data_IF_984446757828
#
_entry.id   IF_984446757828
#
_cell.length_a   1.000
_cell.length_b   1.000
_cell.length_c   1.000
_cell.angle_alpha   90.00
_cell.angle_beta   90.00
_cell.angle_gamma   90.00
#
_symmetry.space_group_name_H-M   'P 1'
#
loop_
_entity.id
_entity.type
_entity.pdbx_description
1 polymer ?
#
# COMPACT_ATOMS: atom_id res chain seq x y z
N UNK A 1 -26.00 -41.44 -2.48
CA UNK A 1 -27.22 -41.48 -1.24
C UNK A 1 -28.09 -41.67 -1.83
N UNK A 2 -29.21 -41.07 -2.81
CA UNK A 2 -30.24 -40.91 -3.44
C UNK A 2 -30.51 -42.67 -3.63
N UNK A 3 -29.61 -43.45 -4.52
CA UNK A 3 -29.78 -44.82 -5.20
C UNK A 3 -29.49 -45.99 -4.39
N UNK A 4 -29.39 -45.76 -3.49
CA UNK A 4 -28.28 -46.65 -2.24
C UNK A 4 -29.61 -46.23 -0.84
N UNK A 5 -30.40 -45.21 -0.75
CA UNK A 5 -31.51 -45.14 -0.03
C UNK A 5 -32.71 -45.48 -0.61
N UNK A 6 -33.28 -45.76 -1.58
CA UNK A 6 -34.18 -45.98 -2.73
C UNK A 6 -33.82 -47.88 -2.62
N UNK A 7 -32.59 -48.15 -2.84
CA UNK A 7 -32.27 -49.85 -2.86
C UNK A 7 -32.31 -50.23 -1.43
N UNK A 8 -31.89 -49.39 -0.38
CA UNK A 8 -32.21 -49.40 1.22
C UNK A 8 -33.44 -49.65 1.65
N UNK A 9 -34.61 -49.08 1.03
CA UNK A 9 -36.19 -48.83 1.39
C UNK A 9 -36.62 -50.47 0.81
N UNK A 10 -35.64 -50.57 -0.39
CA UNK A 10 -36.86 -52.10 -0.98
C UNK A 10 -35.82 -52.95 -0.41
N UNK A 11 -35.10 -53.23 0.13
CA UNK A 11 -34.58 -54.40 0.11
C UNK A 11 -34.44 -54.62 1.85
N UNK A 12 -34.44 -53.25 2.68
CA UNK A 12 -34.29 -53.66 4.50
C UNK A 12 -34.98 -52.85 5.27
N UNK A 13 -35.97 -51.96 4.45
CA UNK A 13 -37.24 -51.60 5.21
C UNK A 13 -38.32 -52.36 5.60
N UNK A 14 -38.42 -53.07 4.82
CA UNK A 14 -39.45 -54.68 5.05
C UNK A 14 -39.09 -55.63 6.31
N UNK A 15 -38.13 -55.47 6.96
CA UNK A 15 -37.43 -56.02 7.86
C UNK A 15 -37.56 -55.06 8.82
N UNK A 16 -37.72 -54.37 9.08
CA UNK A 16 -37.80 -53.25 9.80
C UNK A 16 -39.25 -52.76 10.74
N UNK A 17 -39.79 -53.49 11.57
CA UNK A 17 -41.60 -53.63 11.43
C UNK A 17 -41.35 -52.25 12.01
N UNK A 18 -41.07 -51.12 12.80
CA UNK A 18 -41.02 -50.33 13.76
C UNK A 18 -41.28 -48.96 11.67
N UNK A 19 -40.86 -49.34 10.62
CA UNK A 19 -40.79 -47.75 9.93
C UNK A 19 -41.85 -48.20 8.99
N UNK A 20 -42.99 -47.65 9.31
CA UNK A 20 -44.21 -47.52 8.27
C UNK A 20 -43.77 -47.37 7.06
N UNK A 21 -43.92 -48.11 5.65
CA UNK A 21 -43.50 -48.08 4.53
C UNK A 21 -44.76 -48.17 4.09
N UNK A 22 -45.88 -48.66 4.60
CA UNK A 22 -47.18 -48.79 3.50
C UNK A 22 -48.41 -47.09 4.06
N UNK A 23 -48.11 -46.24 4.68
CA UNK A 23 -48.35 -44.80 4.45
C UNK A 23 -48.57 -44.22 3.10
N UNK A 24 -49.16 -43.81 3.03
CA UNK A 24 -49.47 -42.99 1.24
C UNK A 24 -48.49 -42.06 1.02
N UNK A 25 -47.25 -42.17 1.72
CA UNK A 25 -46.49 -40.77 1.87
C UNK A 25 -45.25 -40.93 0.59
N UNK A 26 -45.41 -40.01 -0.37
CA UNK A 26 -44.60 -40.39 -1.42
C UNK A 26 -43.17 -40.80 -1.04
N UNK A 27 -42.39 -40.30 -0.11
CA UNK A 27 -41.28 -40.18 0.15
C UNK A 27 -40.67 -41.84 0.31
N UNK A 28 -41.28 -42.56 1.22
CA UNK A 28 -40.73 -44.22 1.15
C UNK A 28 -41.79 -44.92 0.59
N UNK A 29 -42.72 -44.71 -0.88
CA UNK A 29 -43.35 -45.90 -1.96
C UNK A 29 -42.65 -46.48 -1.88
N UNK A 30 -42.50 -48.15 -2.02
CA UNK A 30 -41.67 -48.88 -2.26
C UNK A 30 -41.93 -49.00 -4.26
N UNK A 31 -43.31 -48.82 -4.18
CA UNK A 31 -43.54 -49.19 -6.02
C UNK A 31 -42.98 -48.47 -7.16
N UNK A 32 -42.51 -47.00 -6.33
CA UNK A 32 -42.27 -46.01 -7.18
C UNK A 32 -41.11 -45.67 -7.19
N UNK A 33 -39.80 -46.27 -7.27
CA UNK A 33 -38.70 -46.49 -6.84
C UNK A 33 -37.88 -45.28 -7.49
N UNK A 34 -38.13 -44.88 -8.39
CA UNK A 34 -37.60 -43.68 -9.29
C UNK A 34 -37.95 -42.58 -8.44
N UNK A 35 -39.34 -42.11 -8.57
CA UNK A 35 -39.67 -41.20 -7.34
C UNK A 35 -38.86 -40.67 -6.33
N UNK A 36 -39.33 -41.77 -5.23
CA UNK A 36 -38.39 -41.94 -4.38
C UNK A 36 -36.76 -41.64 -4.52
N UNK A 37 -36.14 -42.05 -5.50
CA UNK A 37 -34.90 -42.29 -5.56
C UNK A 37 -34.72 -40.35 -6.18
N UNK A 38 -35.64 -39.70 -6.70
CA UNK A 38 -35.79 -38.23 -7.16
C UNK A 38 -35.72 -37.32 -5.68
N UNK A 39 -36.96 -37.84 -4.72
CA UNK A 39 -36.99 -36.78 -3.96
C UNK A 39 -36.12 -36.84 -2.75
N UNK A 40 -35.31 -38.24 -3.05
CA UNK A 40 -34.17 -38.83 -1.95
C UNK A 40 -33.06 -38.02 -2.11
N UNK A 41 -32.84 -37.82 -3.92
CA UNK A 41 -31.55 -36.82 -4.05
C UNK A 41 -31.79 -35.66 -3.78
N UNK A 42 -32.96 -34.75 -4.14
CA UNK A 42 -33.03 -33.25 -3.39
C UNK A 42 -33.33 -32.96 -2.56
N UNK A 43 -33.42 -34.41 -1.32
CA UNK A 43 -33.58 -34.07 -0.10
C UNK A 43 -31.90 -34.46 0.48
N UNK A 44 -31.30 -34.97 -0.07
CA UNK A 44 -30.03 -35.19 0.13
C UNK A 44 -29.55 -33.54 -0.17
N UNK A 45 -29.70 -32.91 -1.62
CA UNK A 45 -29.07 -32.04 -1.65
C UNK A 45 -29.35 -30.58 -1.11
N UNK A 46 -30.76 -30.84 -0.11
CA UNK A 46 -30.82 -29.17 0.70
C UNK A 46 -30.08 -29.58 1.86
N UNK A 47 -29.90 -31.02 2.46
CA UNK A 47 -28.96 -31.14 3.23
C UNK A 47 -27.43 -31.19 2.96
N UNK A 48 -26.93 -31.30 1.89
CA UNK A 48 -25.42 -30.75 1.72
C UNK A 48 -25.37 -29.61 1.35
N UNK A 49 -26.82 -28.83 1.01
CA UNK A 49 -26.43 -27.31 1.35
C UNK A 49 -25.79 -26.35 1.90
N UNK A 50 -25.69 -27.22 3.48
CA UNK A 50 -25.08 -26.41 4.69
C UNK A 50 -23.43 -25.98 4.60
N UNK A 51 -23.35 -27.27 4.08
CA UNK A 51 -21.57 -27.90 4.14
C UNK A 51 -20.60 -26.27 3.85
N UNK A 52 -21.44 -25.45 2.48
CA UNK A 52 -21.01 -24.29 2.49
C UNK A 52 -22.10 -22.99 3.17
N UNK A 53 -21.18 -23.06 4.53
CA UNK A 53 -22.53 -21.82 5.06
C UNK A 53 -21.87 -20.24 4.43
N UNK A 54 -23.53 -20.04 4.11
CA UNK A 54 -24.02 -19.05 3.44
C UNK A 54 -23.40 -17.32 4.35
N UNK A 55 -23.35 -17.79 5.63
CA UNK A 55 -22.97 -16.73 6.65
C UNK A 55 -21.03 -16.42 6.50
N UNK A 56 -20.32 -17.62 6.04
CA UNK A 56 -19.26 -17.47 6.27
C UNK A 56 -18.39 -16.39 4.85
N UNK A 57 -19.18 -15.96 4.02
CA UNK A 57 -19.38 -15.35 3.20
C UNK A 57 -19.43 -13.92 3.17
N UNK A 58 -20.32 -13.55 3.99
CA UNK A 58 -21.04 -12.39 4.72
C UNK A 58 -20.00 -12.11 5.55
N UNK A 59 -19.71 -12.93 6.49
CA UNK A 59 -18.53 -12.80 7.94
C UNK A 59 -17.57 -11.97 7.08
N UNK A 60 -17.00 -12.77 6.01
CA UNK A 60 -15.53 -12.01 5.88
C UNK A 60 -15.65 -10.84 5.04
N UNK A 61 -16.84 -10.71 4.45
CA UNK A 61 -17.06 -9.10 3.49
C UNK A 61 -16.76 -8.06 5.50
N UNK A 62 -17.49 -8.41 6.39
CA UNK A 62 -17.37 -7.76 7.04
C UNK A 62 -16.43 -7.74 7.82
N UNK A 63 -15.44 -8.59 8.29
CA UNK A 63 -14.39 -8.24 8.46
C UNK A 63 -13.31 -7.53 7.89
N UNK A 64 -13.30 -7.41 6.26
CA UNK A 64 -12.82 -6.96 5.61
C UNK A 64 -13.06 -5.58 5.67
N UNK A 65 -14.66 -4.79 5.67
CA UNK A 65 -14.98 -3.54 5.72
C UNK A 65 -14.36 -3.13 7.32
N UNK A 66 -14.81 -3.72 8.14
CA UNK A 66 -14.22 -2.87 9.84
C UNK A 66 -12.58 -3.17 9.75
N UNK A 67 -11.64 -3.67 8.83
CA UNK A 67 -10.13 -3.87 8.82
C UNK A 67 -9.80 -2.21 7.81
N UNK A 68 -10.49 -2.03 6.76
CA UNK A 68 -10.08 -0.89 6.13
C UNK A 68 -11.11 -0.04 7.05
N UNK A 69 -12.04 0.16 7.63
CA UNK A 69 -12.77 1.61 7.79
C UNK A 69 -12.20 1.51 9.50
N UNK A 70 -11.74 0.78 10.62
CA UNK A 70 -11.40 1.01 11.89
C UNK A 70 -9.96 0.98 11.59
N UNK A 71 -8.96 -0.13 11.43
CA UNK A 71 -7.84 0.10 11.55
C UNK A 71 -6.76 1.04 10.33
N UNK A 72 -7.15 0.69 8.90
CA UNK A 72 -6.24 1.47 8.00
C UNK A 72 -6.89 3.39 7.96
N UNK A 73 -7.89 3.70 8.30
CA UNK A 73 -8.19 4.60 7.87
C UNK A 73 -8.13 5.30 9.39
N UNK A 74 -8.05 5.04 9.82
CA UNK A 74 -7.60 5.74 11.71
C UNK A 74 -6.00 5.08 12.01
N UNK A 75 -5.36 4.99 11.04
CA UNK A 75 -3.95 5.18 11.62
C UNK A 75 -3.08 6.45 11.72
N UNK A 76 -2.82 6.48 12.69
CA UNK A 76 -1.69 7.68 12.84
C UNK A 76 -0.74 8.16 12.25
N UNK A 77 -0.18 6.56 11.93
CA UNK A 77 1.20 6.82 11.14
C UNK A 77 1.15 6.70 10.01
N UNK A 78 -0.03 6.66 9.23
CA UNK A 78 -0.37 6.53 7.87
C UNK A 78 -1.24 8.15 7.41
N UNK A 79 -0.99 9.27 8.44
CA UNK A 79 -1.55 10.30 8.29
C UNK A 79 -0.46 11.57 7.77
N UNK A 80 -0.54 11.95 6.78
CA UNK A 80 -0.23 13.12 6.28
C UNK A 80 0.02 14.43 6.95
N UNK A 81 0.31 15.19 7.74
CA UNK A 81 -0.38 16.59 8.56
C UNK A 81 0.26 17.50 8.05
N UNK A 82 0.94 17.99 7.03
CA UNK A 82 1.27 19.22 6.83
C UNK A 82 0.15 19.33 5.50
N UNK A 83 -0.37 18.47 4.45
CA UNK A 83 -1.66 18.32 3.99
C UNK A 83 -3.35 18.00 4.95
N UNK A 84 -3.42 17.54 5.85
CA UNK A 84 -4.24 17.25 6.39
C UNK A 84 -4.61 16.19 5.83
N UNK A 85 -4.53 14.79 5.58
CA UNK A 85 -4.87 13.94 4.73
C UNK A 85 -4.46 12.78 4.80
N UNK A 86 -5.78 12.12 5.52
CA UNK A 86 -5.71 10.44 5.64
C UNK A 86 -5.63 10.01 4.76
N UNK A 87 -5.19 8.54 5.08
CA UNK A 87 -5.15 6.93 4.33
C UNK A 87 -6.59 6.88 4.38
N UNK A 88 -7.36 6.69 3.24
CA UNK A 88 -8.48 5.93 2.86
C UNK A 88 -8.44 5.45 1.93
N UNK A 89 -8.47 3.96 2.62
CA UNK A 89 -9.60 2.54 2.08
C UNK A 89 -10.69 2.61 0.83
N UNK A 90 -10.52 3.10 -0.09
CA UNK A 90 -11.71 3.31 -1.12
C UNK A 90 -12.38 1.84 -1.73
N UNK A 91 -11.51 0.95 -1.23
CA UNK A 91 -11.62 -0.57 -1.61
C UNK A 91 -11.27 -1.83 -0.57
N UNK A 92 -11.86 -2.14 0.20
CA UNK A 92 -12.19 -3.08 1.61
C UNK A 92 -11.59 -4.31 0.81
N UNK A 93 -12.21 -4.96 -0.25
CA UNK A 93 -11.96 -6.24 -0.94
C UNK A 93 -10.28 -6.56 -1.72
N UNK A 94 -9.43 -5.25 -1.52
CA UNK A 94 -8.51 -5.29 -1.68
C UNK A 94 -7.21 -5.62 -0.60
N UNK A 95 -7.64 -5.62 0.95
CA UNK A 95 -6.79 -5.28 1.68
C UNK A 95 -6.13 -6.40 2.24
N UNK A 96 -6.52 -7.73 1.95
CA UNK A 96 -5.52 -9.43 1.83
C UNK A 96 -5.07 -9.32 1.06
N UNK A 97 -4.91 -8.57 -0.17
CA UNK A 97 -4.08 -8.58 -1.53
C UNK A 97 -2.98 -7.77 -1.30
N UNK A 98 -3.09 -6.66 -0.31
CA UNK A 98 -1.67 -6.23 -0.12
C UNK A 98 -0.95 -6.66 0.94
N UNK A 99 -1.24 -7.53 1.54
CA UNK A 99 -0.15 -8.57 2.20
C UNK A 99 0.52 -9.31 1.71
N UNK A 100 0.11 -9.61 -0.34
CA UNK A 100 0.83 -10.53 -1.07
C UNK A 100 1.35 -9.68 -2.02
N UNK A 101 1.72 -8.78 -2.06
CA UNK A 101 2.39 -7.77 -3.25
C UNK A 101 3.70 -8.13 -3.09
N UNK A 102 4.29 -8.54 -4.79
CA UNK A 102 5.82 -9.08 -4.76
C UNK A 102 6.31 -7.68 -5.30
N UNK A 103 5.45 -7.43 -6.21
CA UNK A 103 6.17 -5.93 -6.96
C UNK A 103 5.35 -4.90 -6.73
N UNK A 104 6.13 -3.64 -7.06
CA UNK A 104 5.55 -2.32 -6.76
C UNK A 104 5.76 -1.81 -7.99
N UNK A 105 4.96 -0.68 -8.89
CA UNK A 105 5.32 0.14 -9.71
C UNK A 105 5.54 1.24 -8.80
N UNK A 106 6.20 1.89 -9.10
CA UNK A 106 6.13 3.24 -8.47
C UNK A 106 5.91 4.30 -9.46
N UNK A 107 5.78 5.57 -9.73
CA UNK A 107 5.85 6.59 -10.75
C UNK A 107 6.99 7.63 -10.15
N UNK A 108 7.56 8.37 -10.82
CA UNK A 108 8.96 9.27 -10.14
C UNK A 108 8.21 10.18 -9.81
N UNK A 109 8.04 10.98 -10.38
CA UNK A 109 7.11 12.47 -10.57
C UNK A 109 5.92 12.75 -9.59
N UNK A 110 5.84 12.96 -8.69
CA UNK A 110 5.00 13.26 -7.24
C UNK A 110 4.97 12.19 -6.80
N UNK A 111 5.52 11.10 -7.25
CA UNK A 111 5.34 10.19 -6.16
C UNK A 111 7.05 9.71 -5.25
N UNK A 112 8.09 9.95 -6.02
CA UNK A 112 8.97 9.61 -5.63
C UNK A 112 9.82 10.83 -5.30
N UNK A 113 9.33 11.93 -6.18
CA UNK A 113 10.10 13.50 -5.94
C UNK A 113 8.82 14.36 -5.42
N UNK A 114 9.07 15.23 -5.02
CA UNK A 114 8.47 16.28 -4.45
C UNK A 114 8.34 17.76 -5.55
N UNK A 115 8.88 17.59 -6.87
CA UNK A 115 8.81 18.10 -7.34
C UNK A 115 9.40 19.80 -7.45
N UNK A 116 10.04 19.45 -6.19
CA UNK A 116 11.17 20.94 -5.74
C UNK A 116 12.83 20.45 -5.99
N UNK A 117 13.28 21.31 -7.14
CA UNK A 117 14.66 21.24 -6.58
C UNK A 117 15.82 21.89 -6.44
N UNK A 118 16.38 21.66 -5.35
CA UNK A 118 17.20 22.67 -4.61
C UNK A 118 18.85 22.58 -4.77
N UNK A 119 19.45 23.25 -4.74
CA UNK A 119 21.00 23.82 -4.84
C UNK A 119 21.67 23.34 -3.65
N UNK A 120 21.76 22.11 -3.83
CA UNK A 120 22.23 21.39 -2.07
C UNK A 120 24.60 21.59 -2.50
N UNK A 121 24.84 20.79 -3.71
CA UNK A 121 26.26 21.22 -3.62
C UNK A 121 26.63 21.61 -4.40
N UNK A 122 28.05 22.20 -4.57
CA UNK A 122 28.78 22.24 -5.93
C UNK A 122 30.15 22.11 -5.58
N UNK A 123 31.03 21.46 -6.37
CA UNK A 123 32.30 21.58 -6.70
C UNK A 123 32.47 22.82 -7.82
N UNK A 124 33.76 23.64 -7.48
CA UNK A 124 34.54 24.88 -8.33
C UNK A 124 36.20 24.45 -8.08
N UNK A 125 36.44 24.27 -8.90
CA UNK A 125 38.39 24.10 -9.08
C UNK A 125 38.21 22.75 -8.41
N UNK A 126 37.84 21.86 -8.47
CA UNK A 126 38.32 20.59 -7.96
C UNK A 126 38.12 20.51 -6.57
N UNK A 127 37.48 21.36 -6.02
CA UNK A 127 37.07 21.75 -4.20
C UNK A 127 35.82 21.38 -4.18
N UNK A 128 35.06 20.81 -3.36
CA UNK A 128 33.79 19.96 -3.25
C UNK A 128 33.46 21.07 -2.42
N UNK A 129 31.93 21.57 -2.49
CA UNK A 129 31.44 22.91 -1.68
C UNK A 129 29.92 22.06 -1.35
N UNK A 130 29.75 22.53 0.25
CA UNK A 130 27.96 22.22 0.55
C UNK A 130 28.39 21.39 1.65
N UNK A 131 27.59 21.50 2.97
CA UNK A 131 27.88 21.21 4.08
C UNK A 131 26.61 20.36 4.69
N UNK A 132 26.91 19.31 4.88
CA UNK A 132 25.19 18.51 5.17
C UNK A 132 25.26 17.09 4.15
N UNK A 133 24.86 16.11 4.67
CA UNK A 133 24.57 14.91 4.22
C UNK A 133 23.09 14.32 3.75
N UNK A 134 23.02 14.33 2.14
CA UNK A 134 21.80 13.71 1.79
C UNK A 134 21.79 12.91 2.76
N UNK A 135 20.27 12.63 2.40
CA UNK A 135 19.64 11.74 2.95
C UNK A 135 19.63 10.21 2.01
N UNK A 136 20.07 10.40 0.84
CA UNK A 136 20.83 9.16 -0.38
C UNK A 136 22.41 9.15 0.22
N UNK A 137 23.17 9.79 0.65
CA UNK A 137 24.30 9.42 0.94
C UNK A 137 24.20 8.88 2.24
N UNK A 138 23.08 9.18 3.23
CA UNK A 138 23.07 8.68 4.32
C UNK A 138 22.94 6.78 4.19
N UNK A 139 21.69 6.63 3.31
CA UNK A 139 21.27 5.42 3.03
C UNK A 139 22.51 4.54 1.96
N UNK A 140 23.05 5.79 1.08
CA UNK A 140 24.32 4.36 0.57
C UNK A 140 25.70 3.93 1.90
N UNK A 141 25.64 5.04 3.07
CA UNK A 141 26.72 4.72 4.12
C UNK A 141 26.25 3.71 4.53
N UNK A 142 24.52 4.02 5.18
CA UNK A 142 24.13 2.73 5.97
C UNK A 142 24.41 1.45 5.47
N UNK A 143 24.02 1.40 4.25
CA UNK A 143 24.12 0.02 3.22
C UNK A 143 25.66 -0.55 2.84
N UNK A 144 26.69 0.20 3.35
CA UNK A 144 28.35 0.09 3.57
C UNK A 144 28.21 -0.12 4.96
N UNK A 145 27.42 -0.32 5.98
CA UNK A 145 27.51 -0.84 7.17
C UNK A 145 28.07 0.83 8.25
N UNK A 146 28.60 1.65 7.78
CA UNK A 146 28.81 2.99 8.33
C UNK A 146 27.67 3.44 9.23
N UNK A 147 27.57 3.36 10.59
CA UNK A 147 26.18 3.98 11.20
C UNK A 147 27.46 5.55 11.62
N UNK A 148 26.23 6.33 10.90
CA UNK A 148 26.74 8.25 10.41
C UNK A 148 25.60 8.19 12.15
N UNK A 149 26.43 9.75 12.73
CA UNK A 149 25.78 10.29 13.77
C UNK A 149 24.09 10.95 13.20
N UNK A 150 23.31 10.91 14.43
CA UNK A 150 22.19 11.52 14.24
C UNK A 150 21.84 12.78 13.52
N UNK A 151 20.63 13.03 13.11
CA UNK A 151 20.63 14.00 11.95
C UNK A 151 20.46 15.09 13.27
N UNK A 152 21.72 15.94 13.28
CA UNK A 152 21.22 17.32 13.90
C UNK A 152 19.76 18.51 13.23
N UNK A 153 19.03 18.65 14.51
CA UNK A 153 18.08 19.36 14.20
C UNK A 153 18.33 20.86 13.38
N UNK A 154 19.34 21.54 13.50
CA UNK A 154 19.35 22.80 12.96
C UNK A 154 19.90 23.22 11.45
N UNK A 155 19.60 21.75 10.81
CA UNK A 155 19.47 21.48 9.14
C UNK A 155 17.76 21.12 8.31
N UNK A 156 16.86 22.44 9.00
CA UNK A 156 15.66 23.02 8.72
C UNK A 156 16.60 23.79 7.34
N UNK A 157 15.64 23.50 6.21
CA UNK A 157 15.90 24.72 5.49
C UNK A 157 15.20 26.56 5.40
N UNK A 158 16.17 27.05 5.47
CA UNK A 158 15.96 28.51 5.75
C UNK A 158 15.08 29.06 4.58
N UNK A 159 14.82 28.37 3.52
CA UNK A 159 14.40 28.63 2.28
C UNK A 159 13.83 27.69 1.93
N UNK A 160 12.75 27.43 0.98
CA UNK A 160 12.22 25.86 -0.22
C UNK A 160 13.06 25.95 -0.92
N UNK A 161 14.02 26.28 -1.72
CA UNK A 161 14.67 26.68 -2.57
C UNK A 161 15.91 26.25 -2.65
N UNK A 162 16.50 26.47 -1.47
CA UNK A 162 17.85 27.13 -1.39
C UNK A 162 18.49 26.34 -0.02
N UNK A 163 19.06 25.15 -0.36
CA UNK A 163 19.55 24.64 1.29
C UNK A 163 21.11 24.20 0.79
N UNK A 164 22.17 25.02 0.40
CA UNK A 164 23.10 25.57 0.01
C UNK A 164 23.75 26.19 1.40
N UNK A 165 24.73 25.30 2.79
CA UNK A 165 25.68 25.84 3.51
C UNK A 165 27.29 25.63 3.05
N UNK A 166 27.63 26.88 3.11
CA UNK A 166 28.95 26.86 3.05
C UNK A 166 29.69 27.62 3.79
N UNK A 167 30.38 27.64 4.74
CA UNK A 167 30.93 28.76 5.16
C UNK A 167 32.12 29.21 4.67
N UNK A 168 32.99 28.95 3.64
CA UNK A 168 33.88 29.26 2.73
C UNK A 168 33.56 29.97 1.55
N UNK A 169 31.94 29.87 1.24
CA UNK A 169 31.48 30.47 0.16
C UNK A 169 29.99 31.21 0.53
N UNK A 170 29.40 31.03 1.44
CA UNK A 170 28.80 32.08 2.23
C UNK A 170 28.76 33.03 2.43
N UNK A 171 28.15 33.96 3.07
CA UNK A 171 28.42 35.25 3.53
C UNK A 171 29.15 36.10 3.06
N UNK A 172 29.79 36.40 1.97
CA UNK A 172 31.03 37.13 1.11
C UNK A 172 32.34 36.34 1.24
N UNK A 173 32.80 35.48 1.91
CA UNK A 173 33.60 34.76 2.37
C UNK A 173 34.53 33.86 1.22
N UNK A 174 33.57 33.87 0.05
CA UNK A 174 34.14 33.76 -1.39
C UNK A 174 35.23 34.50 -1.53
N UNK A 175 34.85 36.22 -1.14
CA UNK A 175 35.64 37.13 -1.82
C UNK A 175 37.01 37.66 -1.21
N UNK A 176 37.44 36.86 0.05
CA UNK A 176 39.06 37.12 0.48
C UNK A 176 39.76 35.79 0.11
N UNK A 177 39.08 34.63 -0.43
CA UNK A 177 40.08 33.64 -1.07
C UNK A 177 41.16 33.84 -2.68
N UNK A 178 42.29 33.43 -2.51
CA UNK A 178 42.94 33.14 -3.62
C UNK A 178 42.36 32.42 -4.66
N UNK A 179 41.32 32.04 -4.79
CA UNK A 179 40.81 31.77 -6.31
C UNK A 179 39.26 32.20 -6.28
N UNK A 180 39.15 33.66 -5.86
CA UNK A 180 37.98 34.73 -5.96
C UNK A 180 37.55 34.68 -7.52
N UNK A 181 38.60 34.86 -8.40
CA UNK A 181 37.99 34.74 -10.08
C UNK A 181 37.43 33.56 -10.18
N UNK A 182 37.60 32.68 -9.88
CA UNK A 182 37.16 31.19 -10.03
C UNK A 182 35.96 31.20 -9.71
N UNK A 183 35.20 31.12 -8.17
CA UNK A 183 34.10 31.63 -7.72
C UNK A 183 33.48 32.17 -8.34
N UNK A 184 33.69 33.46 -8.78
CA UNK A 184 33.10 34.65 -9.57
C UNK A 184 32.54 33.95 -10.45
N UNK A 185 33.70 33.35 -11.16
CA UNK A 185 33.29 32.97 -13.06
C UNK A 185 32.09 31.93 -13.04
N UNK A 186 32.23 31.01 -11.95
CA UNK A 186 31.00 29.98 -11.65
C UNK A 186 29.94 30.65 -11.41
N UNK A 187 29.52 31.40 -10.65
CA UNK A 187 28.43 31.76 -10.20
C UNK A 187 28.12 32.85 -11.18
N UNK A 188 28.74 33.57 -11.65
CA UNK A 188 28.34 34.39 -13.10
C UNK A 188 27.74 33.35 -14.24
N UNK A 189 28.44 32.36 -14.31
CA UNK A 189 28.17 31.11 -15.71
C UNK A 189 26.23 30.69 -15.17
N UNK A 190 26.69 30.54 -13.77
CA UNK A 190 25.30 29.87 -13.44
C UNK A 190 24.24 30.56 -13.18
N UNK A 191 24.43 32.64 -13.09
CA UNK A 191 23.45 33.16 -13.04
C UNK A 191 23.16 33.78 -14.44
N UNK A 192 23.65 33.85 -15.29
CA UNK A 192 23.47 34.06 -16.77
C UNK A 192 23.22 33.28 -17.80
N UNK A 193 23.48 31.51 -17.84
CA UNK A 193 23.62 30.77 -18.38
C UNK A 193 22.17 30.02 -18.31
N UNK A 194 21.34 30.99 -18.41
CA UNK A 194 20.29 30.40 -17.54
C UNK A 194 18.87 31.39 -18.38
N UNK A 195 17.36 30.90 -18.43
CA UNK A 195 16.46 31.34 -19.09
C UNK A 195 15.65 31.93 -18.23
N UNK A 196 15.58 31.42 -17.23
CA UNK A 196 14.51 32.03 -16.05
C UNK A 196 14.37 33.80 -16.27
N UNK A 197 12.92 34.23 -16.28
CA UNK A 197 12.18 35.42 -16.59
C UNK A 197 12.10 35.59 -15.23
N UNK A 198 12.82 36.70 -14.07
CA UNK A 198 12.38 37.28 -12.54
C UNK A 198 11.53 37.88 -12.52
N UNK A 199 10.07 36.93 -12.21
CA UNK A 199 8.90 37.64 -11.70
C UNK A 199 9.02 38.05 -10.38
N UNK A 200 8.75 39.59 -10.52
CA UNK A 200 8.86 41.00 -9.62
C UNK A 200 8.38 42.03 -9.51
N UNK A 201 7.36 42.27 -8.59
CA UNK A 201 7.13 43.90 -8.51
C UNK A 201 8.68 44.45 -8.46
N UNK A 202 8.84 45.58 -8.66
CA UNK A 202 9.92 46.20 -8.62
C UNK A 202 9.92 46.98 -6.79
N UNK A 203 11.04 46.22 -5.93
CA UNK A 203 10.89 46.66 -4.81
C UNK A 203 11.56 48.12 -5.17
N UNK A 204 10.60 48.95 -4.13
CA UNK A 204 10.89 50.31 -4.57
C UNK A 204 12.71 50.57 -3.85
#
# INVERSE_FOLDING_TARGET
SAVFCSQWITSSAARHWYIDVNEQDVTFNPDNKTLVGTISFFTSYVLYGYLIPISLYVSLEFVKVFQGFVFLNKDRKMYHKDTDTPAVARTTNLNEELGMIHTVLSDKTGTLTCNSMEFFKCSIGGVSYGEGITEIERAIQARKGIKLPPVSEHEHAVESSFNFRDKRLTDGAWRDRSDKQLCRGFFRVLAVCQTVIPEGNPTP
#
